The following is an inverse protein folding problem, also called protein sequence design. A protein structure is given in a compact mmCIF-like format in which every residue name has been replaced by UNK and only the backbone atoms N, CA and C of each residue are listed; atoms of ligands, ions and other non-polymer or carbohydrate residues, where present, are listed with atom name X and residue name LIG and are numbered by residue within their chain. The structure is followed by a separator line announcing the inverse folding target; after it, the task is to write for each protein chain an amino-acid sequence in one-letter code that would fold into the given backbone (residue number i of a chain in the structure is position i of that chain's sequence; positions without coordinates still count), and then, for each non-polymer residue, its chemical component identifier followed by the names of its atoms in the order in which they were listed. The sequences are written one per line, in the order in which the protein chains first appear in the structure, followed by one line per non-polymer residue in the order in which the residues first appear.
data_IF_065975775897
#
_entry.id   IF_065975775897
#
_cell.length_a   1.000
_cell.length_b   1.000
_cell.length_c   1.000
_cell.angle_alpha   90.00
_cell.angle_beta   90.00
_cell.angle_gamma   90.00
#
_symmetry.space_group_name_H-M   'P 1'
#
loop_
_entity.id
_entity.type
_entity.pdbx_description
1 polymer ?
#
# COMPACT_ATOMS: atom_id res chain seq x y z
N UNK A 1 12.23 8.23 -13.05
CA UNK A 1 12.43 9.27 -11.73
C UNK A 1 13.08 8.10 -11.14
N UNK A 2 12.46 6.21 -10.55
CA UNK A 2 12.74 5.22 -10.14
C UNK A 2 14.52 5.38 -9.52
N UNK A 3 15.27 5.47 -10.80
CA UNK A 3 16.59 5.48 -10.83
C UNK A 3 17.05 6.88 -9.78
N UNK A 4 16.44 7.95 -9.74
CA UNK A 4 16.99 9.12 -9.00
C UNK A 4 16.90 9.24 -7.69
N UNK A 5 15.90 8.81 -6.97
CA UNK A 5 15.89 8.65 -5.63
C UNK A 5 17.06 7.49 -5.20
N UNK A 6 17.72 7.00 -5.68
CA UNK A 6 18.54 5.80 -5.57
C UNK A 6 20.41 5.90 -5.23
N UNK A 7 20.43 7.75 -5.67
CA UNK A 7 21.60 8.09 -5.89
C UNK A 7 22.39 8.49 -6.95
N UNK A 8 21.63 8.24 -8.26
CA UNK A 8 22.14 8.57 -9.43
C UNK A 8 22.10 9.81 -9.81
N UNK A 9 22.94 10.30 -10.13
CA UNK A 9 23.35 11.63 -10.61
C UNK A 9 22.89 12.16 -11.97
N UNK A 10 22.98 11.36 -12.38
CA UNK A 10 22.08 11.29 -13.90
C UNK A 10 21.26 10.95 -14.14
N UNK A 11 20.24 10.78 -13.75
CA UNK A 11 19.01 10.56 -13.46
C UNK A 11 18.52 11.76 -12.64
N UNK A 12 18.96 12.44 -11.88
CA UNK A 12 18.45 13.53 -11.18
C UNK A 12 18.64 14.67 -12.31
N UNK A 13 20.08 15.00 -12.74
CA UNK A 13 20.02 15.78 -13.58
C UNK A 13 19.19 15.83 -14.79
N UNK A 14 18.47 14.18 -15.36
CA UNK A 14 17.68 14.72 -16.00
C UNK A 14 16.17 14.93 -15.52
N UNK A 15 15.91 14.71 -14.59
CA UNK A 15 14.25 14.82 -13.91
C UNK A 15 14.60 16.48 -13.42
N UNK A 16 15.83 17.16 -13.17
CA UNK A 16 16.01 18.81 -13.42
C UNK A 16 15.79 19.35 -14.68
N UNK A 17 16.61 18.63 -15.84
CA UNK A 17 16.18 19.48 -16.84
C UNK A 17 14.53 19.71 -17.31
N UNK A 18 14.28 18.02 -17.03
CA UNK A 18 11.87 18.08 -17.26
C UNK A 18 11.80 18.59 -16.67
N UNK A 19 11.80 19.35 -15.62
CA UNK A 19 11.45 20.29 -14.50
C UNK A 19 11.52 21.82 -15.49
N UNK A 20 12.55 22.23 -15.91
CA UNK A 20 12.74 23.37 -16.27
C UNK A 20 12.08 23.45 -17.54
N UNK A 21 12.42 22.38 -17.81
CA UNK A 21 11.76 22.26 -19.42
C UNK A 21 10.42 22.29 -19.15
N UNK A 22 9.08 22.24 -18.11
CA UNK A 22 7.76 21.84 -18.18
C UNK A 22 7.70 23.57 -17.25
N UNK A 23 8.42 24.21 -16.56
CA UNK A 23 8.35 25.72 -16.01
C UNK A 23 8.56 26.33 -17.65
N UNK A 24 9.75 26.18 -18.23
CA UNK A 24 9.80 27.22 -19.57
C UNK A 24 8.41 27.09 -20.50
N UNK A 25 8.13 25.78 -20.39
CA UNK A 25 6.40 25.44 -21.64
C UNK A 25 5.28 25.28 -20.42
N UNK A 26 4.74 26.14 -19.75
CA UNK A 26 3.47 26.24 -19.21
C UNK A 26 2.25 25.78 -19.83
N UNK A 27 2.26 25.28 -21.09
CA UNK A 27 1.29 24.50 -21.67
C UNK A 27 1.34 23.22 -22.28
N UNK A 28 2.58 22.50 -21.58
CA UNK A 28 2.80 21.48 -21.71
C UNK A 28 2.03 20.67 -20.17
N UNK A 29 1.13 19.35 -20.85
CA UNK A 29 0.41 18.64 -20.02
C UNK A 29 1.10 17.73 -19.10
N UNK A 30 1.65 17.68 -18.29
CA UNK A 30 2.39 16.58 -17.23
C UNK A 30 0.84 15.84 -16.77
N UNK A 31 1.19 14.80 -16.87
CA UNK A 31 0.21 13.42 -15.92
C UNK A 31 1.65 12.76 -15.38
N UNK A 32 1.73 12.45 -14.20
CA UNK A 32 0.79 13.94 -13.33
C UNK A 32 1.67 14.10 -12.29
N UNK A 33 1.41 15.10 -11.83
CA UNK A 33 2.54 16.21 -10.94
C UNK A 33 3.71 15.40 -10.06
N UNK A 34 4.91 15.94 -10.29
CA UNK A 34 5.79 15.49 -10.52
C UNK A 34 6.08 15.54 -8.51
N UNK A 35 5.90 16.42 -7.77
CA UNK A 35 5.28 16.55 -6.20
C UNK A 35 4.51 15.21 -5.82
N UNK A 36 3.02 14.59 -5.84
CA UNK A 36 2.73 14.20 -6.34
C UNK A 36 2.66 12.60 -6.02
N UNK A 37 3.30 12.25 -7.12
CA UNK A 37 4.61 11.08 -7.98
C UNK A 37 5.37 11.02 -6.65
N UNK A 38 6.44 11.80 -5.80
CA UNK A 38 7.81 11.63 -5.51
C UNK A 38 6.91 11.65 -4.09
N UNK A 39 5.39 12.16 -3.19
CA UNK A 39 4.83 11.67 -1.84
C UNK A 39 4.45 10.09 -2.25
N UNK A 40 4.08 9.51 -3.65
CA UNK A 40 3.51 8.69 -3.39
C UNK A 40 4.81 7.17 -3.40
N UNK A 41 5.71 7.83 -4.17
CA UNK A 41 7.13 6.85 -3.71
C UNK A 41 7.07 6.60 -2.23
N UNK A 42 6.97 7.47 -1.74
CA UNK A 42 6.98 7.25 0.00
C UNK A 42 5.97 6.22 0.44
N UNK A 43 5.82 4.83 1.22
CA UNK A 43 4.80 4.46 1.48
C UNK A 43 4.37 5.08 2.63
N UNK A 44 4.74 5.25 3.74
CA UNK A 44 4.49 6.49 4.79
C UNK A 44 3.79 7.24 4.25
N UNK A 45 4.19 7.98 3.62
CA UNK A 45 3.45 9.47 3.23
C UNK A 45 1.95 9.18 2.53
N UNK A 46 2.22 7.98 1.76
CA UNK A 46 0.75 7.36 1.30
C UNK A 46 -0.20 6.94 2.53
N UNK A 47 0.33 6.11 3.47
CA UNK A 47 -0.59 5.99 4.56
C UNK A 47 -1.17 7.00 5.03
N UNK A 48 -0.52 8.29 5.65
CA UNK A 48 -1.06 9.78 5.82
C UNK A 48 -1.91 10.11 5.25
N UNK A 49 -1.66 10.03 3.48
CA UNK A 49 -2.89 10.17 2.77
C UNK A 49 -4.10 9.56 3.40
N UNK A 50 -4.31 8.61 3.58
CA UNK A 50 -5.31 7.59 3.72
C UNK A 50 -5.65 8.01 4.96
N UNK A 51 -5.29 8.07 5.92
CA UNK A 51 -5.72 8.56 7.28
C UNK A 51 -6.14 9.82 7.07
N UNK A 52 -5.58 10.76 6.28
CA UNK A 52 -6.19 11.91 6.51
C UNK A 52 -7.48 11.50 5.18
N UNK A 53 -7.71 11.18 3.83
CA UNK A 53 -9.06 11.02 3.48
C UNK A 53 -10.11 10.40 4.53
N UNK A 54 -9.54 8.99 5.24
CA UNK A 54 -10.63 8.55 6.72
C UNK A 54 -11.16 9.40 7.15
N UNK A 55 -10.15 10.45 8.04
CA UNK A 55 -10.65 11.44 8.64
C UNK A 55 -12.02 12.31 7.74
N UNK A 56 -12.13 12.05 7.00
CA UNK A 56 -13.36 12.89 6.14
C UNK A 56 -14.29 12.24 5.90
N UNK A 57 -13.93 10.55 5.71
CA UNK A 57 -15.16 10.18 5.90
C UNK A 57 -16.15 9.56 6.83
N UNK A 58 -17.11 10.71 6.58
CA UNK A 58 -18.10 10.69 7.55
C UNK A 58 -19.33 9.35 7.96
N UNK A 59 -18.86 8.54 7.04
CA UNK A 59 -19.99 7.00 6.83
C UNK A 59 -18.77 6.18 7.36
N UNK A 60 -17.67 6.13 8.43
CA UNK A 60 -16.42 5.02 8.41
C UNK A 60 -16.76 3.69 7.27
N UNK A 61 -16.72 4.11 6.08
CA UNK A 61 -16.96 3.04 5.19
C UNK A 61 -15.51 2.70 4.69
N UNK A 62 -14.34 3.05 5.26
CA UNK A 62 -13.13 2.68 4.83
C UNK A 62 -12.31 2.80 6.10
N UNK A 63 -11.65 2.08 6.19
CA UNK A 63 -10.12 2.24 7.10
C UNK A 63 -8.83 2.15 6.61
N UNK A 64 -7.97 2.82 7.05
CA UNK A 64 -6.42 2.52 7.43
C UNK A 64 -6.15 1.73 8.35
N UNK A 65 -5.83 0.29 7.53
CA UNK A 65 -5.13 -0.78 8.70
C UNK A 65 -3.91 0.11 9.84
N UNK A 66 -3.82 0.00 10.98
CA UNK A 66 -2.79 0.70 11.76
C UNK A 66 -1.63 0.16 11.25
N UNK A 67 -0.67 0.96 11.26
CA UNK A 67 0.68 1.46 10.89
C UNK A 67 1.96 2.12 11.49
N UNK A 68 3.54 1.75 11.35
CA UNK A 68 4.38 2.11 12.05
C UNK A 68 5.16 2.29 11.35
N UNK A 69 5.79 3.34 11.16
CA UNK A 69 6.80 3.78 10.48
C UNK A 69 8.24 3.53 11.36
N UNK A 70 9.36 2.74 10.74
CA UNK A 70 10.50 2.21 11.19
C UNK A 70 11.48 2.52 10.83
N UNK A 71 12.58 3.33 11.56
CA UNK A 71 13.97 4.00 11.45
C UNK A 71 15.13 3.11 12.31
N UNK A 72 14.27 2.28 13.66
CA UNK A 72 15.02 1.52 14.27
C UNK A 72 15.35 -0.35 13.72
N UNK A 73 15.86 -0.77 14.15
CA UNK A 73 16.17 -2.01 14.42
C UNK A 73 16.32 -2.56 15.68
N UNK A 74 16.05 -2.08 16.66
CA UNK A 74 16.06 -2.33 18.23
C UNK A 74 14.84 -3.37 18.43
N UNK A 75 14.26 -4.22 18.60
CA UNK A 75 13.43 -5.10 18.86
C UNK A 75 12.37 -4.36 20.22
N UNK A 76 13.38 -3.86 21.40
CA UNK A 76 12.36 -3.36 22.20
C UNK A 76 11.72 -2.26 21.82
N UNK A 77 12.22 -1.47 20.90
CA UNK A 77 11.74 -0.10 21.08
C UNK A 77 10.37 -0.36 19.66
N UNK A 78 10.75 -1.34 18.51
CA UNK A 78 9.82 -1.86 18.03
C UNK A 78 8.77 -2.36 18.63
N UNK A 79 8.77 -2.88 19.46
CA UNK A 79 7.88 -3.39 20.39
C UNK A 79 7.04 -2.49 21.10
N UNK A 80 7.78 -1.53 21.80
CA UNK A 80 6.76 -0.26 22.50
C UNK A 80 6.07 0.13 21.44
N UNK A 81 6.47 0.45 20.39
CA UNK A 81 6.18 1.29 19.43
C UNK A 81 4.95 0.19 18.76
N UNK A 82 4.90 -0.51 18.68
CA UNK A 82 3.59 -1.42 17.98
C UNK A 82 2.57 -1.50 19.22
N UNK A 83 2.88 -1.51 20.56
CA UNK A 83 1.95 -1.56 21.60
C UNK A 83 1.32 -0.21 21.43
N UNK A 84 2.15 1.02 21.72
CA UNK A 84 1.60 2.48 21.44
C UNK A 84 0.54 2.98 20.45
N UNK A 85 1.04 2.28 19.42
CA UNK A 85 0.43 2.66 17.91
C UNK A 85 -0.63 1.67 17.68
N UNK A 86 -0.97 0.49 18.43
CA UNK A 86 -1.97 -0.61 18.58
C UNK A 86 -2.13 -1.61 17.23
N UNK A 87 -1.03 -1.55 16.98
CA UNK A 87 -0.52 -2.63 15.99
C UNK A 87 -1.03 -4.01 16.35
N UNK A 88 -1.80 -4.65 15.89
CA UNK A 88 -2.04 -6.42 16.07
C UNK A 88 -1.66 -7.61 14.77
N UNK A 89 -0.62 -8.46 15.61
CA UNK A 89 -0.12 -9.98 14.78
C UNK A 89 -1.18 -10.37 13.79
N UNK A 90 -0.85 -10.91 12.73
CA UNK A 90 -0.17 -10.95 11.88
C UNK A 90 0.24 -9.15 11.35
N UNK A 91 1.87 -8.89 11.45
CA UNK A 91 2.56 -7.84 10.29
C UNK A 91 2.62 -7.64 9.35
N UNK A 92 2.32 -7.08 8.24
CA UNK A 92 3.06 -6.91 7.09
C UNK A 92 4.24 -5.91 7.20
N UNK A 93 5.79 -6.13 6.81
CA UNK A 93 6.48 -5.38 6.98
C UNK A 93 7.03 -4.87 5.32
N UNK A 94 7.30 -3.82 5.06
CA UNK A 94 6.94 -3.49 3.57
C UNK A 94 8.34 -2.33 3.78
N UNK A 95 9.03 -2.30 2.36
CA UNK A 95 10.18 -1.15 2.24
C UNK A 95 9.58 -0.08 2.65
N UNK A 96 9.82 0.97 2.82
CA UNK A 96 9.22 2.61 3.19
C UNK A 96 9.50 3.10 1.09
N UNK A 97 10.45 2.90 0.62
CA UNK A 97 10.48 3.15 -0.90
C UNK A 97 9.22 1.92 -1.65
N UNK A 98 8.56 3.12 -2.41
CA UNK A 98 7.68 1.86 -2.97
C UNK A 98 7.68 1.93 -4.23
N UNK A 99 8.74 2.31 -4.63
CA UNK A 99 9.40 1.61 -6.13
C UNK A 99 10.79 1.19 -6.14
N UNK A 100 11.16 0.57 -8.11
CA UNK A 100 12.64 0.11 -7.57
C UNK A 100 11.95 -1.24 -7.33
N UNK A 101 13.09 -2.18 -7.25
CA UNK A 101 13.07 -3.79 -7.77
C UNK A 101 13.10 -4.35 -6.52
N UNK A 102 12.97 -3.98 -4.84
CA UNK A 102 13.40 -4.52 -3.97
C UNK A 102 11.93 -3.60 -3.53
N UNK A 103 11.05 -2.81 -4.27
CA UNK A 103 9.92 -2.26 -3.58
C UNK A 103 8.76 -3.25 -2.91
N UNK A 104 9.09 -4.53 -4.09
CA UNK A 104 7.73 -5.51 -3.90
C UNK A 104 8.59 -6.66 -3.34
N UNK A 105 9.31 -6.71 -2.36
CA UNK A 105 9.85 -7.74 -1.79
C UNK A 105 8.97 -6.95 -0.15
N UNK A 106 8.18 -8.70 0.74
CA UNK A 106 7.59 -7.57 1.80
C UNK A 106 7.87 -9.03 2.89
N UNK A 107 7.14 -9.21 4.00
CA UNK A 107 7.70 -9.80 4.87
C UNK A 107 6.41 -9.80 5.85
N UNK A 108 5.64 -10.93 5.99
CA UNK A 108 4.61 -11.37 6.90
C UNK A 108 5.15 -11.80 8.35
N UNK A 109 4.93 -11.05 9.79
CA UNK A 109 5.99 -11.79 10.70
C UNK A 109 4.70 -11.54 11.88
N UNK A 110 4.84 -13.10 12.33
CA UNK A 110 3.68 -13.35 13.07
C UNK A 110 3.51 -13.08 14.65
N UNK A 111 4.94 -12.57 14.91
CA UNK A 111 5.15 -12.36 16.65
C UNK A 111 6.16 -11.87 16.93
N UNK A 112 6.25 -11.87 18.33
CA UNK A 112 7.52 -10.98 18.03
C UNK A 112 9.38 -11.13 18.21
N UNK A 113 9.03 -12.86 17.89
CA UNK A 113 10.21 -13.23 17.50
C UNK A 113 11.11 -13.01 16.13
N UNK A 114 9.62 -12.70 15.22
CA UNK A 114 10.18 -12.44 13.49
C UNK A 114 10.58 -10.73 13.80
N UNK A 115 10.01 -10.20 14.92
CA UNK A 115 10.68 -8.69 14.28
C UNK A 115 11.95 -8.81 14.16
N UNK A 116 13.04 -9.90 14.44
CA UNK A 116 14.54 -9.97 14.16
C UNK A 116 14.53 -9.84 12.46
N UNK A 117 13.75 -10.25 11.84
CA UNK A 117 13.65 -9.87 10.47
C UNK A 117 13.37 -8.68 9.57
N UNK A 118 12.57 -7.31 10.88
CA UNK A 118 12.66 -6.39 9.68
C UNK A 118 14.20 -5.64 9.88
N UNK A 119 14.29 -4.81 8.64
CA UNK A 119 15.07 -4.17 7.88
C UNK A 119 14.68 -3.14 7.82
N UNK A 120 14.92 -1.72 8.89
CA UNK A 120 14.86 -0.20 8.39
C UNK A 120 15.61 0.17 7.30
N UNK A 121 14.83 1.05 6.90
CA UNK A 121 13.55 1.67 6.82
C UNK A 121 12.48 0.74 6.32
N UNK A 122 11.67 0.57 6.83
CA UNK A 122 10.08 0.09 6.33
C UNK A 122 9.28 0.58 7.09
N UNK A 123 7.82 0.39 6.56
CA UNK A 123 6.82 0.22 7.06
C UNK A 123 5.99 -1.33 7.52
N UNK A 124 5.75 -0.99 9.22
CA UNK A 124 4.78 -2.11 9.57
C UNK A 124 3.33 -1.99 9.62
N UNK A 125 2.55 -2.36 8.86
CA UNK A 125 1.07 -2.73 8.90
C UNK A 125 0.42 -3.61 9.63
N UNK A 126 -0.62 -3.64 10.29
CA UNK A 126 -1.68 -4.79 10.69
C UNK A 126 -1.86 -5.94 9.96
N UNK A 127 -1.65 -6.92 9.67
CA UNK A 127 -2.08 -7.74 8.58
C UNK A 127 -4.11 -7.35 8.38
N UNK A 128 -5.22 -7.66 7.74
CA UNK A 128 -6.18 -7.80 7.93
C UNK A 128 -6.49 -9.00 7.23
N UNK A 129 -7.71 -9.82 7.78
CA UNK A 129 -7.70 -11.20 6.76
C UNK A 129 -8.80 -10.56 5.95
N UNK A 130 -8.76 -11.14 4.41
CA UNK A 130 -9.23 -10.51 3.15
C UNK A 130 -10.11 -11.46 2.42
N UNK A 131 -9.93 -12.99 2.71
CA UNK A 131 -10.32 -13.90 2.22
C UNK A 131 -9.37 -14.15 0.44
N UNK A 132 -8.55 -13.87 0.73
CA UNK A 132 -6.98 -13.90 -0.37
C UNK A 132 -7.80 -12.88 -1.79
N UNK A 133 -8.16 -11.81 -1.69
CA UNK A 133 -9.13 -10.79 -2.22
C UNK A 133 -8.78 -10.09 -2.46
N UNK A 134 -7.96 -9.19 -3.80
CA UNK A 134 -7.35 -7.35 -3.56
C UNK A 134 -8.76 -7.14 -4.43
N UNK A 135 -8.56 -6.12 -4.17
CA UNK A 135 -9.75 -4.83 -5.36
C UNK A 135 -8.83 -4.08 -5.87
N UNK A 136 -8.18 -4.09 -7.34
CA UNK A 136 -7.32 -2.88 -7.45
C UNK A 136 -8.25 -2.01 -8.25
N UNK A 137 -8.10 -0.60 -7.81
CA UNK A 137 -9.13 0.59 -8.61
C UNK A 137 -8.11 1.31 -9.09
N UNK A 138 -8.71 1.34 -10.98
CA UNK A 138 -7.45 2.15 -11.62
C UNK A 138 -8.08 3.55 -11.77
N UNK A 139 -7.50 4.20 -11.84
CA UNK A 139 -8.28 5.61 -12.02
C UNK A 139 -7.67 6.48 -13.08
N UNK A 140 -8.53 6.94 -14.02
CA UNK A 140 -8.16 7.80 -15.28
C UNK A 140 -9.30 8.67 -15.43
N UNK A 141 -8.69 9.93 -14.90
CA UNK A 141 -9.42 11.54 -14.88
C UNK A 141 -10.26 11.06 -13.90
N UNK A 142 -11.88 11.18 -14.60
CA UNK A 142 -13.01 10.99 -13.91
C UNK A 142 -13.79 9.55 -13.95
N UNK A 143 -12.97 8.34 -14.77
CA UNK A 143 -13.10 7.26 -14.79
C UNK A 143 -12.22 6.27 -14.09
N UNK A 144 -12.99 5.10 -13.58
CA UNK A 144 -12.45 4.00 -12.72
C UNK A 144 -12.79 2.88 -13.27
N UNK A 145 -11.67 1.87 -13.00
CA UNK A 145 -12.06 0.40 -13.56
C UNK A 145 -11.48 -0.44 -12.33
N UNK A 146 -12.35 -0.98 -11.63
CA UNK A 146 -12.12 -2.00 -10.80
C UNK A 146 -11.54 -3.83 -11.09
N UNK A 147 -10.21 -3.92 -11.04
CA UNK A 147 -10.01 -5.50 -11.19
C UNK A 147 -10.31 -6.10 -9.94
N UNK A 148 -10.67 -7.46 -9.80
CA UNK A 148 -10.37 -8.50 -8.84
C UNK A 148 -8.91 -8.96 -9.28
N UNK A 149 -8.35 -9.80 -7.91
CA UNK A 149 -7.30 -9.79 -8.02
C UNK A 149 -6.69 -11.29 -6.60
N UNK A 150 -6.17 -12.09 -7.21
CA UNK A 150 -5.35 -12.72 -5.73
C UNK A 150 -4.83 -11.96 -5.03
N UNK A 151 -4.84 -12.57 -3.95
CA UNK A 151 -4.19 -11.84 -2.55
C UNK A 151 -3.53 -12.58 -1.77
N UNK A 152 -3.17 -12.19 -0.30
CA UNK A 152 -2.51 -13.43 0.93
C UNK A 152 -3.97 -13.76 1.29
N UNK A 153 -3.74 -15.14 1.53
CA UNK A 153 -4.70 -16.20 2.59
C UNK A 153 -4.66 -15.49 3.98
N UNK A 154 -6.11 -16.13 4.24
CA UNK A 154 -6.11 -15.71 5.81
C UNK A 154 -5.17 -16.71 6.87
N UNK A 155 -4.63 -15.22 7.70
CA UNK A 155 -4.00 -16.08 8.71
C UNK A 155 -4.22 -16.19 10.39
N UNK A 156 -4.71 -17.03 11.12
CA UNK A 156 -5.02 -16.95 12.35
C UNK A 156 -4.05 -16.02 13.48
N UNK A 157 -4.78 -15.23 14.34
CA UNK A 157 -4.26 -15.01 15.55
C UNK A 157 -3.62 -15.41 16.10
N UNK A 158 -2.42 -15.22 16.90
CA UNK A 158 -1.82 -15.94 17.64
C UNK A 158 -1.15 -17.01 17.35
N UNK A 159 -0.59 -16.75 16.21
CA UNK A 159 0.45 -18.14 16.11
C UNK A 159 1.67 -17.70 16.73
N UNK A 160 1.99 -18.15 17.50
CA UNK A 160 3.51 -17.94 18.34
C UNK A 160 4.58 -18.60 17.79
N UNK A 161 4.19 -19.61 17.04
CA UNK A 161 5.31 -20.89 16.79
C UNK A 161 5.71 -20.31 15.14
N UNK A 162 4.98 -19.64 14.36
CA UNK A 162 4.73 -19.09 13.41
C UNK A 162 6.10 -18.49 12.88
N UNK A 163 6.89 -19.23 11.82
CA UNK A 163 8.23 -17.96 11.47
C UNK A 163 7.68 -17.18 10.30
N UNK A 164 8.46 -16.06 10.08
CA UNK A 164 8.16 -14.83 9.43
C UNK A 164 8.49 -16.05 7.67
N UNK A 165 7.56 -15.43 7.20
CA UNK A 165 7.08 -15.35 5.45
C UNK A 165 7.41 -14.15 4.80
N UNK A 166 8.67 -14.59 3.86
CA UNK A 166 9.10 -13.79 2.63
C UNK A 166 8.49 -13.67 1.77
N UNK A 167 8.08 -12.99 0.81
CA UNK A 167 7.53 -12.96 -0.69
C UNK A 167 7.44 -11.78 -1.33
N UNK A 168 7.30 -12.17 -2.56
CA UNK A 168 7.67 -11.16 -3.32
C UNK A 168 5.54 -10.59 -3.54
N UNK A 169 5.13 -9.23 -3.57
CA UNK A 169 3.65 -9.00 -3.86
C UNK A 169 3.27 -9.17 -5.51
N UNK A 170 4.58 -9.10 -6.64
CA UNK A 170 3.98 -9.30 -7.57
C UNK A 170 3.60 -11.61 -7.92
N UNK A 171 3.92 -12.09 -6.67
CA UNK A 171 3.91 -13.91 -6.77
C UNK A 171 2.28 -13.74 -6.40
N UNK A 172 1.66 -12.88 -5.63
CA UNK A 172 0.41 -13.13 -4.90
C UNK A 172 -0.75 -12.29 -5.38
N UNK A 173 -0.02 -11.06 -5.84
CA UNK A 173 -1.26 -10.25 -6.65
C UNK A 173 -1.22 -10.24 -8.07
N UNK A 174 -1.22 -10.71 -8.90
CA UNK A 174 -0.76 -10.77 -10.20
C UNK A 174 -2.51 -11.67 -10.58
N UNK A 175 -2.92 -11.78 -11.83
CA UNK A 175 -3.83 -12.41 -12.22
C UNK A 175 -3.62 -13.46 -12.18
N UNK A 176 -2.43 -13.74 -13.00
CA UNK A 176 -1.93 -15.39 -13.20
C UNK A 176 -1.51 -16.15 -11.86
N UNK A 177 -1.09 -15.60 -10.45
CA UNK A 177 -0.79 -16.13 -9.17
C UNK A 177 -0.91 -17.25 -9.23
N UNK A 178 -0.56 -17.80 -8.45
CA UNK A 178 -0.99 -19.79 -8.25
C UNK A 178 -0.23 -20.01 -7.05
N UNK A 179 0.69 -19.16 -6.04
CA UNK A 179 1.19 -19.39 -4.93
C UNK A 179 0.24 -19.84 -3.88
N UNK A 180 0.76 -20.84 -3.27
CA UNK A 180 0.27 -21.39 -1.48
C UNK A 180 -0.28 -20.00 -0.73
N UNK A 181 0.09 -19.25 -1.10
CA UNK A 181 0.30 -18.56 -0.02
C UNK A 181 -1.46 -17.86 -0.52
N UNK A 182 -1.97 -17.88 -1.78
CA UNK A 182 -2.66 -17.29 -2.55
C UNK A 182 -3.97 -17.92 -2.36
N UNK A 183 -3.86 -19.19 -1.86
CA UNK A 183 -4.79 -20.40 -1.00
C UNK A 183 -6.10 -19.58 -0.66
N UNK A 184 -7.55 -20.25 -1.21
CA UNK A 184 -8.39 -19.99 -0.38
C UNK A 184 -8.77 -21.72 0.72
N UNK A 185 -9.21 -20.48 1.72
CA UNK A 185 -9.75 -21.81 2.27
C UNK A 185 -10.92 -22.28 2.07
N UNK A 186 -11.30 -23.57 1.49
CA UNK A 186 -12.71 -24.28 1.49
C UNK A 186 -14.17 -23.29 2.15
N UNK A 187 -14.74 -22.98 1.92
CA UNK A 187 -15.95 -21.97 2.43
C UNK A 187 -16.07 -20.45 2.76
N UNK A 188 -14.85 -20.17 2.16
CA UNK A 188 -14.47 -18.40 2.11
C UNK A 188 -15.50 -18.11 1.22
N UNK A 189 -16.16 -16.90 1.75
CA UNK A 189 -17.15 -16.26 1.29
C UNK A 189 -16.52 -15.12 0.46
N UNK A 190 -16.73 -14.82 -0.99
CA UNK A 190 -16.59 -13.88 -1.72
C UNK A 190 -16.55 -12.94 -1.05
N UNK A 191 -15.74 -11.79 -1.01
CA UNK A 191 -16.62 -10.66 -0.06
C UNK A 191 -17.35 -9.70 -1.31
N UNK A 192 -18.07 -8.93 -1.18
CA UNK A 192 -18.42 -7.91 -2.09
C UNK A 192 -17.27 -6.94 -2.25
N UNK A 193 -17.31 -6.31 -3.21
CA UNK A 193 -16.64 -5.49 -4.04
C UNK A 193 -16.60 -3.98 -3.36
N UNK A 194 -15.99 -2.99 -3.40
CA UNK A 194 -16.33 -1.75 -2.74
C UNK A 194 -16.98 -1.29 -4.16
N UNK A 195 -18.20 -0.34 -3.43
CA UNK A 195 -19.56 0.23 -3.65
C UNK A 195 -19.08 1.70 -4.84
N UNK A 196 -19.41 1.85 -6.01
CA UNK A 196 -19.38 3.31 -6.70
C UNK A 196 -19.50 4.03 -5.96
N UNK A 197 -19.91 4.25 -4.98
CA UNK A 197 -19.75 5.67 -4.09
C UNK A 197 -18.63 5.60 -2.72
N UNK A 198 -17.87 4.75 -2.96
CA UNK A 198 -17.09 4.71 -1.56
C UNK A 198 -16.10 4.80 -3.02
N UNK A 199 -15.62 4.22 -4.10
CA UNK A 199 -14.90 4.19 -5.03
C UNK A 199 -14.47 5.67 -5.29
N UNK A 200 -15.42 6.32 -5.71
CA UNK A 200 -15.50 8.15 -6.28
C UNK A 200 -15.28 8.80 -5.05
N UNK A 201 -15.78 8.36 -3.76
CA UNK A 201 -15.00 9.66 -2.87
C UNK A 201 -13.64 9.23 -2.84
N UNK A 202 -13.24 8.08 -2.64
CA UNK A 202 -12.10 7.88 -2.23
C UNK A 202 -10.84 8.10 -3.40
N UNK A 203 -11.88 8.08 -4.85
CA UNK A 203 -10.86 8.40 -6.15
C UNK A 203 -10.85 10.29 -6.45
N UNK A 204 -11.74 11.09 -5.41
CA UNK A 204 -12.10 12.23 -5.79
C UNK A 204 -11.41 12.96 -4.17
N UNK A 205 -11.22 12.30 -3.44
CA UNK A 205 -9.96 12.69 -2.49
C UNK A 205 -8.40 12.18 -3.08
N UNK A 206 -8.26 11.65 -3.26
CA UNK A 206 -6.76 11.52 -3.59
C UNK A 206 -6.76 12.58 -4.88
N UNK A 207 -7.31 12.69 -5.95
CA UNK A 207 -6.82 13.95 -6.60
C UNK A 207 -6.95 14.88 -6.17
N UNK A 208 -7.88 15.50 -5.22
CA UNK A 208 -7.80 16.93 -4.54
C UNK A 208 -6.84 17.10 -3.95
N UNK A 209 -6.16 16.07 -3.11
CA UNK A 209 -4.88 16.31 -2.10
C UNK A 209 -3.75 16.17 -2.93
N UNK A 210 -3.50 15.63 -4.25
CA UNK A 210 -2.74 15.09 -4.79
C UNK A 210 -2.43 15.55 -6.17
N UNK A 211 -3.99 16.27 -6.79
CA UNK A 211 -3.57 16.47 -8.46
C UNK A 211 -3.53 15.67 -9.18
N UNK A 212 -3.51 14.55 -9.16
CA UNK A 212 -3.29 13.64 -9.90
C UNK A 212 -4.34 12.92 -10.59
N UNK A 213 -4.05 12.52 -12.30
CA UNK A 213 -4.99 12.05 -12.92
C UNK A 213 -5.04 10.97 -13.02
N UNK A 214 -3.98 9.72 -12.91
CA UNK A 214 -3.48 8.53 -12.83
C UNK A 214 -2.74 7.80 -11.85
N UNK A 215 -3.83 6.88 -11.35
CA UNK A 215 -3.06 6.83 -10.06
C UNK A 215 -4.17 5.10 -10.06
N UNK A 216 -3.52 3.76 -9.01
CA UNK A 216 -4.01 2.82 -8.79
C UNK A 216 -4.44 3.06 -7.00
N UNK A 217 -5.56 1.94 -6.63
CA UNK A 217 -5.21 2.26 -4.92
C UNK A 217 -5.42 0.33 -5.11
N UNK A 218 -5.03 -0.08 -3.75
CA UNK A 218 -4.88 -1.36 -3.34
C UNK A 218 -6.30 -1.25 -2.01
N UNK A 219 -7.23 -2.21 -2.44
CA UNK A 219 -8.28 -2.12 -1.16
C UNK A 219 -8.80 -3.70 -1.19
N UNK A 220 -8.67 -4.08 0.66
CA UNK A 220 -9.09 -5.39 0.58
C UNK A 220 -10.59 -5.05 1.59
N UNK A 221 -11.39 -5.96 1.61
CA UNK A 221 -12.35 -6.13 2.42
C UNK A 221 -11.97 -6.86 3.53
N UNK A 222 -11.81 -6.16 4.91
CA UNK A 222 -11.63 -7.22 6.43
C UNK A 222 -13.14 -8.09 6.32
N UNK A 223 -12.78 -9.67 6.64
CA UNK A 223 -13.57 -10.71 6.56
C UNK A 223 -14.47 -10.49 7.60
N UNK A 224 -13.86 -10.14 8.99
CA UNK A 224 -14.66 -9.73 10.21
C UNK A 224 -15.96 -8.95 10.24
N UNK A 225 -15.44 -7.68 9.92
CA UNK A 225 -16.59 -6.74 9.67
C UNK A 225 -17.24 -5.82 8.55
N UNK A 226 -16.37 -6.29 7.66
CA UNK A 226 -16.86 -6.39 6.15
C UNK A 226 -16.73 -4.88 5.49
N UNK A 227 -15.51 -3.79 6.54
CA UNK A 227 -15.15 -3.08 5.89
C UNK A 227 -14.22 -3.03 5.20
N UNK A 228 -14.13 -1.94 4.43
CA UNK A 228 -13.15 -1.90 3.34
C UNK A 228 -11.64 -1.15 3.94
N UNK A 229 -10.77 -1.70 3.56
CA UNK A 229 -9.53 -1.14 4.30
C UNK A 229 -8.61 -0.82 2.77
N UNK A 230 -7.87 0.36 2.75
CA UNK A 230 -7.17 1.05 1.90
C UNK A 230 -5.77 0.46 2.22
N UNK A 231 -5.16 0.02 1.19
CA UNK A 231 -3.86 -0.80 1.67
C UNK A 231 -2.38 -0.34 1.40
N UNK A 232 -3.10 0.12 0.00
CA UNK A 232 -1.83 1.05 -0.70
C UNK A 232 -2.28 2.23 -1.80
N UNK A 233 -1.11 3.18 -2.65
CA UNK A 233 -1.66 3.98 -3.18
C UNK A 233 -0.59 4.23 -4.41
N UNK A 234 -0.97 3.71 -5.59
CA UNK A 234 0.19 3.55 -7.14
C UNK A 234 0.24 4.66 -7.81
N UNK A 235 1.29 5.91 -7.78
CA UNK A 235 1.49 6.58 -8.67
C UNK A 235 1.71 5.64 -10.08
N UNK A 236 1.11 5.58 -10.79
CA UNK A 236 1.08 4.56 -12.30
C UNK A 236 0.63 2.81 -12.11
N UNK A 237 -0.53 3.24 -11.99
CA UNK A 237 -1.33 1.20 -12.01
C UNK A 237 -0.70 0.59 -13.21
N UNK A 238 0.20 -0.20 -12.45
CA UNK A 238 0.72 -1.25 -13.58
C UNK A 238 0.20 -2.77 -12.94
#
# INVERSE_FOLDING_TARGET
MRDADQNDTQSRQLIQKFQDYVEAHPQTILLDPLPAMRRLSDRFQSYKLIQELQSLDQGHQFCNPPYLELATGNQSEILHLIKEQNLTFPLICKTRVAQGSSSHDMALIFNEDGLRDVTPPCVLQSFINHNAVLYKIFVVGQSYFVAKRPSLKNFAVGQSEQKTIFFNSHEVSKPESCSHLTEREEGDSLPSGPSDKIIQFISRGIQAALGMSLFGVDVIVDNKTGKLALIDINAFPG
#
